data_IF_410214296577
#
_entry.id   IF_410214296577
#
_cell.length_a   1.000
_cell.length_b   1.000
_cell.length_c   1.000
_cell.angle_alpha   90.00
_cell.angle_beta   90.00
_cell.angle_gamma   90.00
#
_symmetry.space_group_name_H-M   'P 1'
#
loop_
_entity.id
_entity.type
_entity.pdbx_description
1 polymer ?
#
# COMPACT_ATOMS: atom_id res chain seq x y z
N UNK A 1 38.33 33.64 -1.56
CA UNK A 1 37.26 33.61 -0.75
C UNK A 1 36.04 33.35 -1.10
N UNK A 2 35.32 32.68 -1.62
CA UNK A 2 33.78 32.65 -1.96
C UNK A 2 33.05 31.52 -1.51
N UNK A 3 32.25 31.27 -0.38
CA UNK A 3 32.29 30.23 -0.09
C UNK A 3 30.62 30.04 -0.88
N UNK A 4 29.79 29.44 -1.43
CA UNK A 4 28.75 29.14 -2.11
C UNK A 4 27.61 27.68 -1.18
N UNK A 5 27.60 28.37 0.16
CA UNK A 5 26.37 27.57 0.82
C UNK A 5 25.11 27.40 0.17
N UNK A 6 24.91 26.34 -0.77
CA UNK A 6 23.53 26.09 -1.65
C UNK A 6 22.89 25.45 -0.12
N UNK A 7 21.98 25.62 0.37
CA UNK A 7 20.88 25.38 1.21
C UNK A 7 19.77 24.54 0.14
N UNK A 8 19.80 22.99 -0.10
CA UNK A 8 18.71 22.47 -0.28
C UNK A 8 18.77 21.33 0.35
N UNK A 9 18.05 21.05 1.51
CA UNK A 9 17.09 19.89 2.24
C UNK A 9 16.07 19.96 3.12
N UNK A 10 15.23 21.33 2.75
CA UNK A 10 13.81 21.42 4.23
C UNK A 10 12.53 21.35 3.18
N UNK A 11 12.46 21.17 1.75
CA UNK A 11 11.39 21.54 1.07
C UNK A 11 10.31 20.05 0.88
N UNK A 12 11.19 18.93 1.07
CA UNK A 12 9.70 17.55 0.91
C UNK A 12 9.02 17.52 1.87
N UNK A 13 9.16 17.49 3.37
CA UNK A 13 8.58 17.63 4.59
C UNK A 13 7.52 18.23 4.59
N UNK A 14 7.01 19.21 3.81
CA UNK A 14 5.67 20.22 3.54
C UNK A 14 4.51 19.82 2.79
N UNK A 15 4.94 18.69 2.11
CA UNK A 15 3.99 18.42 0.91
C UNK A 15 3.30 16.64 1.50
N UNK A 16 3.52 16.31 2.53
CA UNK A 16 3.14 14.87 2.85
C UNK A 16 1.93 15.37 4.20
N UNK A 17 2.28 16.40 4.84
CA UNK A 17 1.37 16.48 5.99
C UNK A 17 0.13 16.11 6.40
N UNK A 18 -0.75 16.25 5.54
CA UNK A 18 -1.89 15.86 5.46
C UNK A 18 -2.18 14.10 4.88
N UNK A 19 -1.15 13.36 4.47
CA UNK A 19 -1.80 11.94 4.27
C UNK A 19 -0.87 11.54 5.80
N UNK A 20 0.24 11.94 6.59
CA UNK A 20 0.26 11.92 7.88
C UNK A 20 -0.27 11.72 8.83
N UNK A 21 -1.57 13.03 8.58
CA UNK A 21 -2.67 13.66 9.22
C UNK A 21 -3.73 12.12 9.66
N UNK A 22 -3.66 11.70 8.44
CA UNK A 22 -4.75 10.14 8.28
C UNK A 22 -4.27 9.05 8.74
N UNK A 23 -3.16 8.90 9.30
CA UNK A 23 -2.54 7.86 9.98
C UNK A 23 -3.32 8.01 11.64
N UNK A 24 -3.91 6.98 12.09
CA UNK A 24 -4.19 6.80 13.50
C UNK A 24 -3.64 7.38 14.39
N UNK A 25 -4.36 8.17 15.13
CA UNK A 25 -3.67 8.61 16.50
C UNK A 25 -3.01 7.75 17.13
N UNK A 26 -3.42 6.63 17.83
CA UNK A 26 -2.83 5.72 18.72
C UNK A 26 -1.44 5.30 18.28
N UNK A 27 -1.63 4.99 17.13
CA UNK A 27 -0.27 4.22 16.46
C UNK A 27 0.53 4.87 16.16
N UNK A 28 0.63 6.28 15.99
CA UNK A 28 1.59 7.53 15.59
C UNK A 28 2.20 7.82 16.89
N UNK A 29 1.21 8.02 17.97
CA UNK A 29 2.01 7.84 19.47
C UNK A 29 2.54 6.71 20.00
N UNK A 30 2.02 5.89 20.19
CA UNK A 30 2.25 4.89 20.83
C UNK A 30 2.94 3.48 20.17
N UNK A 31 3.36 3.22 18.70
CA UNK A 31 3.95 2.52 17.76
C UNK A 31 5.11 2.29 17.69
N UNK A 32 5.61 1.60 17.08
CA UNK A 32 6.93 1.75 16.70
C UNK A 32 7.22 2.12 14.75
N UNK A 33 7.48 3.67 14.89
CA UNK A 33 7.76 4.27 13.48
C UNK A 33 9.19 3.43 12.53
N UNK A 34 8.79 2.55 11.37
CA UNK A 34 10.34 2.09 11.03
C UNK A 34 10.55 3.61 9.99
N UNK A 35 11.85 3.48 9.66
CA UNK A 35 11.93 4.94 8.38
C UNK A 35 12.36 3.24 7.00
N UNK A 36 11.52 4.50 6.01
CA UNK A 36 11.76 3.32 4.97
C UNK A 36 13.08 3.86 3.75
N UNK A 37 13.76 3.01 3.35
CA UNK A 37 14.76 3.20 2.64
C UNK A 37 15.05 2.32 1.37
N UNK A 38 14.92 2.84 0.47
CA UNK A 38 15.63 2.25 -1.38
C UNK A 38 16.87 1.80 -1.08
N UNK A 39 16.88 0.64 -1.28
CA UNK A 39 18.35 -0.15 -1.09
C UNK A 39 18.71 0.08 -2.38
N UNK A 40 20.31 0.05 -2.67
CA UNK A 40 20.72 -0.38 -4.19
C UNK A 40 20.05 -1.45 -4.67
N UNK A 41 19.82 -1.73 -6.35
CA UNK A 41 19.60 -2.86 -6.73
C UNK A 41 17.74 -3.34 -6.74
N UNK A 42 17.15 -2.57 -6.18
CA UNK A 42 15.37 -2.09 -6.14
C UNK A 42 14.80 -2.43 -5.14
N UNK A 43 15.65 -3.38 -4.05
CA UNK A 43 14.78 -3.85 -2.90
C UNK A 43 14.38 -2.58 -1.76
N UNK A 44 13.59 -2.93 -0.61
CA UNK A 44 13.18 -1.86 0.35
C UNK A 44 13.85 -2.21 1.57
N UNK A 45 13.83 -1.13 2.92
CA UNK A 45 14.59 -1.83 3.89
C UNK A 45 13.88 -0.59 4.26
N UNK A 46 12.63 -1.84 5.27
CA UNK A 46 12.04 -0.88 6.45
C UNK A 46 12.49 -1.42 7.83
N UNK A 47 12.91 -0.07 8.14
CA UNK A 47 13.62 -0.58 9.46
C UNK A 47 14.46 -1.56 9.98
N UNK A 48 14.60 -2.78 10.66
CA UNK A 48 15.17 -4.16 10.57
C UNK A 48 14.68 -5.20 9.50
N UNK A 49 13.82 -4.58 8.45
CA UNK A 49 13.30 -5.74 7.81
C UNK A 49 13.51 -5.17 6.44
N UNK A 50 14.12 -5.85 5.48
CA UNK A 50 14.48 -6.35 4.13
C UNK A 50 13.66 -7.24 3.21
N UNK A 51 13.04 -6.02 2.15
CA UNK A 51 12.49 -6.67 0.46
C UNK A 51 13.22 -6.58 0.05
N UNK A 52 13.40 -8.32 -0.92
CA UNK A 52 14.59 -8.50 -1.62
C UNK A 52 13.78 -9.38 -2.44
N UNK A 53 14.32 -9.63 -3.61
CA UNK A 53 13.66 -10.84 -4.71
C UNK A 53 12.51 -10.68 -5.09
N UNK A 54 12.18 -8.99 -5.59
CA UNK A 54 11.06 -8.49 -6.11
C UNK A 54 11.02 -8.83 -7.66
N UNK A 55 10.04 -9.10 -8.23
CA UNK A 55 9.56 -9.78 -9.33
C UNK A 55 8.09 -9.35 -9.79
N UNK A 56 8.05 -8.43 -10.72
CA UNK A 56 7.02 -7.70 -11.22
C UNK A 56 6.66 -8.38 -12.56
N UNK A 57 5.51 -9.42 -12.98
CA UNK A 57 4.86 -9.56 -14.21
C UNK A 57 4.01 -8.97 -14.58
N UNK A 58 4.21 -8.16 -15.54
CA UNK A 58 2.73 -7.23 -16.19
C UNK A 58 2.41 -7.63 -17.77
N UNK A 59 0.79 -8.18 -17.45
CA UNK A 59 -0.12 -8.50 -18.28
C UNK A 59 -1.12 -7.83 -19.05
N UNK A 60 -1.56 -8.12 -20.17
CA UNK A 60 -2.79 -7.15 -20.60
C UNK A 60 -3.60 -8.73 -21.36
N UNK A 61 -4.99 -8.50 -20.77
CA UNK A 61 -6.04 -9.05 -20.93
C UNK A 61 -6.87 -9.29 -20.37
N UNK A 62 -8.25 -9.72 -20.29
CA UNK A 62 -9.46 -10.12 -19.47
C UNK A 62 -8.73 -11.23 -18.67
N UNK A 63 -8.38 -9.82 -17.63
CA UNK A 63 -8.49 -10.99 -16.25
C UNK A 63 -9.80 -12.21 -15.95
N UNK A 64 -10.13 -12.82 -15.30
CA UNK A 64 -11.04 -13.88 -15.11
C UNK A 64 -12.02 -13.36 -13.86
N UNK A 65 -12.18 -11.90 -13.72
CA UNK A 65 -13.04 -10.97 -12.73
C UNK A 65 -13.75 -10.05 -13.52
N UNK A 66 -13.82 -9.95 -14.83
CA UNK A 66 -14.37 -8.64 -15.36
C UNK A 66 -14.68 -9.31 -17.05
N UNK A 67 -16.37 -8.37 -17.32
CA UNK A 67 -16.76 -7.74 -18.92
C UNK A 67 -15.93 -7.53 -19.74
N UNK A 68 -16.36 -7.89 -20.86
CA UNK A 68 -15.69 -7.69 -21.95
C UNK A 68 -15.47 -6.04 -22.38
N UNK A 69 -16.56 -5.29 -21.41
CA UNK A 69 -16.99 -4.17 -22.32
C UNK A 69 -16.15 -2.90 -21.61
N UNK A 70 -14.70 -2.87 -21.38
CA UNK A 70 -14.42 -1.99 -21.11
C UNK A 70 -13.58 -0.93 -21.60
N UNK A 71 -13.75 0.85 -21.78
CA UNK A 71 -13.43 1.53 -22.75
C UNK A 71 -11.38 1.18 -22.81
N UNK A 72 -10.84 0.74 -22.15
CA UNK A 72 -9.40 0.00 -22.51
C UNK A 72 -9.45 -1.31 -21.92
N UNK A 73 -7.96 -1.71 -22.46
CA UNK A 73 -7.81 -3.09 -21.61
C UNK A 73 -7.60 -3.25 -20.38
N UNK A 74 -7.82 -4.11 -19.54
CA UNK A 74 -7.60 -4.19 -18.16
C UNK A 74 -5.83 -4.80 -18.66
N UNK A 75 -5.23 -4.12 -17.42
CA UNK A 75 -4.02 -4.79 -17.07
C UNK A 75 -3.93 -5.29 -15.88
N UNK A 76 -3.18 -6.18 -15.55
CA UNK A 76 -2.86 -7.40 -15.13
C UNK A 76 -1.22 -7.43 -14.31
N UNK A 77 -1.06 -7.46 -13.01
CA UNK A 77 -0.11 -7.79 -12.22
C UNK A 77 0.59 -8.86 -10.99
N UNK A 78 1.39 -9.37 -11.75
CA UNK A 78 1.56 -10.83 -10.81
C UNK A 78 3.17 -10.09 -10.17
N UNK A 79 3.34 -9.85 -8.87
CA UNK A 79 4.19 -9.50 -7.64
C UNK A 79 4.48 -11.03 -6.93
N UNK A 80 5.88 -11.19 -6.78
CA UNK A 80 6.61 -11.47 -5.78
C UNK A 80 7.62 -11.03 -5.41
N UNK A 81 7.67 -11.20 -4.43
CA UNK A 81 9.05 -10.96 -3.06
C UNK A 81 9.11 -11.61 -1.86
N UNK A 82 10.17 -10.96 -0.96
CA UNK A 82 10.13 -11.69 0.45
C UNK A 82 10.59 -10.52 0.86
N UNK A 83 9.97 -10.74 1.96
CA UNK A 83 10.12 -9.42 3.42
C UNK A 83 10.95 -10.73 4.15
N UNK A 84 12.52 -10.52 4.75
CA UNK A 84 13.54 -10.99 5.72
C UNK A 84 12.93 -9.87 6.67
N UNK A 85 12.66 -10.41 8.34
CA UNK A 85 12.93 -9.93 9.40
C UNK A 85 13.72 -10.61 10.22
N UNK A 86 13.87 -9.92 11.77
CA UNK A 86 14.94 -10.59 12.61
C UNK A 86 14.85 -12.12 12.85
N UNK A 87 13.40 -12.31 13.07
CA UNK A 87 13.19 -13.62 13.62
C UNK A 87 12.77 -14.44 12.31
N UNK A 88 12.00 -13.91 10.93
CA UNK A 88 11.66 -15.03 10.01
C UNK A 88 12.06 -14.35 8.93
N UNK A 89 11.12 -15.32 7.59
CA UNK A 89 10.97 -14.57 6.54
C UNK A 89 10.26 -14.73 5.80
N UNK A 90 9.36 -14.34 5.27
CA UNK A 90 7.91 -14.31 4.32
C UNK A 90 8.09 -14.52 2.72
N UNK A 91 7.63 -15.09 2.16
CA UNK A 91 7.29 -15.29 0.73
C UNK A 91 6.00 -14.59 0.53
N UNK A 92 5.57 -13.78 -0.51
CA UNK A 92 4.88 -12.82 -1.06
C UNK A 92 4.71 -13.47 -2.32
N UNK A 93 3.35 -13.59 -2.54
CA UNK A 93 2.61 -13.61 -3.93
C UNK A 93 1.48 -12.63 -4.05
N UNK A 94 1.50 -11.72 -5.10
CA UNK A 94 0.43 -10.54 -5.23
C UNK A 94 0.02 -10.62 -6.44
N UNK A 95 -1.60 -10.25 -6.73
CA UNK A 95 -2.36 -10.65 -8.16
C UNK A 95 -2.73 -8.56 -7.81
N UNK A 96 -2.92 -8.09 -9.08
CA UNK A 96 -3.62 -6.83 -8.99
C UNK A 96 -4.00 -6.90 -10.17
N UNK A 97 -5.05 -6.45 -10.19
CA UNK A 97 -6.13 -5.97 -11.79
C UNK A 97 -6.21 -4.70 -11.85
N UNK A 98 -6.06 -3.84 -13.18
CA UNK A 98 -6.47 -2.42 -12.73
C UNK A 98 -7.29 -2.44 -14.08
N UNK A 99 -8.21 -2.03 -14.20
CA UNK A 99 -9.72 -1.86 -15.58
C UNK A 99 -10.26 -0.56 -15.43
N UNK A 100 -10.62 0.13 -16.51
CA UNK A 100 -10.74 1.78 -16.93
C UNK A 100 -12.55 1.10 -16.40
N UNK A 101 -12.57 2.48 -16.08
CA UNK A 101 -14.00 2.53 -15.45
C UNK A 101 -15.06 2.75 -16.34
N UNK A 102 -16.34 2.33 -16.21
CA UNK A 102 -17.46 2.48 -17.85
C UNK A 102 -17.58 4.33 -17.28
N UNK A 103 -17.18 5.03 -17.10
CA UNK A 103 -17.13 6.47 -17.49
C UNK A 103 -15.66 7.21 -17.81
N UNK A 104 -14.86 6.42 -18.04
CA UNK A 104 -13.71 6.78 -18.27
C UNK A 104 -13.26 7.72 -19.23
N UNK A 105 -14.41 7.86 -20.33
CA UNK A 105 -14.13 8.97 -21.54
C UNK A 105 -14.77 10.66 -20.15
N UNK A 106 -15.26 10.86 -19.69
CA UNK A 106 -15.41 12.03 -18.84
C UNK A 106 -13.86 12.31 -18.10
N UNK A 107 -13.07 11.23 -17.36
CA UNK A 107 -12.36 11.23 -16.61
C UNK A 107 -10.99 11.61 -16.89
N UNK A 108 -10.72 11.59 -18.14
CA UNK A 108 -9.47 11.68 -18.77
C UNK A 108 -9.31 13.12 -19.19
N UNK A 109 -10.15 14.11 -19.58
CA UNK A 109 -10.34 15.17 -19.51
C UNK A 109 -10.05 15.79 -17.67
N UNK A 110 -10.36 15.31 -17.21
CA UNK A 110 -9.54 15.68 -15.58
C UNK A 110 -8.37 15.27 -14.74
N UNK A 111 -7.86 14.50 -15.60
CA UNK A 111 -6.59 13.47 -14.78
C UNK A 111 -6.87 12.96 -13.62
N UNK A 112 -8.24 12.66 -13.55
CA UNK A 112 -8.66 11.74 -12.24
C UNK A 112 -8.88 10.33 -12.45
N UNK A 113 -7.60 9.04 -12.12
CA UNK A 113 -7.69 8.12 -12.17
C UNK A 113 -8.92 7.54 -11.48
N UNK A 114 -9.45 7.38 -12.08
CA UNK A 114 -11.14 6.43 -12.08
C UNK A 114 -11.01 5.00 -12.33
N UNK A 115 -10.28 4.06 -12.08
CA UNK A 115 -9.86 2.82 -12.83
C UNK A 115 -10.58 1.60 -11.41
N UNK A 116 -10.80 1.19 -11.44
CA UNK A 116 -11.44 0.07 -10.81
C UNK A 116 -10.57 -0.58 -10.94
N UNK A 117 -9.82 -1.87 -8.74
CA UNK A 117 -9.03 -2.25 -9.10
C UNK A 117 -9.21 -3.62 -8.13
N UNK A 118 -8.61 -4.67 -8.66
CA UNK A 118 -8.60 -6.20 -7.49
C UNK A 118 -7.14 -6.28 -7.04
N UNK A 119 -7.20 -6.58 -5.88
CA UNK A 119 -5.62 -6.88 -4.92
C UNK A 119 -6.37 -8.37 -4.48
N UNK A 120 -5.12 -9.06 -4.89
CA UNK A 120 -5.11 -10.30 -4.09
C UNK A 120 -3.85 -10.78 -3.60
N UNK A 121 -3.45 -10.87 -2.29
CA UNK A 121 -2.28 -11.02 -1.59
C UNK A 121 -2.19 -12.50 -0.73
N UNK A 122 -1.22 -13.24 -0.83
CA UNK A 122 -0.69 -14.38 0.17
C UNK A 122 0.48 -14.07 0.66
N UNK A 123 0.64 -14.00 1.37
CA UNK A 123 1.58 -14.16 2.57
C UNK A 123 2.11 -15.43 3.45
N UNK A 124 3.36 -16.22 3.41
CA UNK A 124 3.29 -16.88 4.27
C UNK A 124 4.90 -17.14 4.58
N UNK A 125 4.93 -17.58 5.71
CA UNK A 125 6.20 -17.83 6.49
C UNK A 125 6.83 -19.51 6.34
N UNK A 126 7.91 -19.58 6.55
CA UNK A 126 8.87 -20.57 6.67
C UNK A 126 8.25 -21.66 7.41
N UNK A 127 7.16 -21.81 8.22
CA UNK A 127 6.06 -22.65 8.80
C UNK A 127 4.86 -23.19 8.07
N UNK A 128 4.98 -22.43 6.57
CA UNK A 128 3.43 -22.34 6.07
C UNK A 128 2.47 -21.58 6.66
N UNK A 129 2.72 -20.91 7.43
CA UNK A 129 1.29 -20.20 8.29
C UNK A 129 0.83 -18.84 6.82
N UNK A 130 -0.39 -19.39 6.23
CA UNK A 130 -0.98 -18.58 5.45
C UNK A 130 -1.65 -17.02 6.01
N UNK A 131 -1.30 -15.88 5.22
CA UNK A 131 -2.50 -14.71 5.60
C UNK A 131 -2.50 -14.46 3.85
N UNK A 132 -4.13 -13.88 3.82
CA UNK A 132 -4.69 -13.95 3.07
C UNK A 132 -4.87 -12.31 2.98
N UNK A 133 -5.29 -11.41 1.77
CA UNK A 133 -5.65 -9.95 1.66
C UNK A 133 -6.50 -10.11 0.28
N UNK A 134 -7.59 -9.53 0.51
CA UNK A 134 -8.38 -9.69 -0.40
C UNK A 134 -9.15 -8.03 -0.98
N UNK A 135 -8.61 -7.54 -1.57
CA UNK A 135 -9.05 -6.11 -1.56
C UNK A 135 -9.87 -5.59 -2.98
N UNK A 136 -10.72 -4.70 -2.71
CA UNK A 136 -11.47 -4.54 -4.18
C UNK A 136 -11.76 -2.65 -3.91
N UNK A 137 -11.67 -1.85 -5.08
CA UNK A 137 -12.56 -0.44 -4.90
C UNK A 137 -11.95 0.00 -6.14
N UNK A 138 -11.81 1.92 -6.28
CA UNK A 138 -12.22 2.58 -7.10
C UNK A 138 -10.87 4.00 -6.77
N UNK A 139 -9.49 3.85 -7.74
CA UNK A 139 -8.90 4.81 -7.46
C UNK A 139 -9.04 5.79 -7.23
N UNK A 140 -10.29 6.48 -7.55
CA UNK A 140 -11.35 8.13 -7.73
C UNK A 140 -11.74 7.99 -6.25
N UNK A 141 -11.84 7.31 -5.22
CA UNK A 141 -11.96 6.85 -3.99
C UNK A 141 -11.48 6.08 -3.01
N UNK A 142 -11.33 6.06 -1.28
CA UNK A 142 -10.86 5.02 -0.24
C UNK A 142 -11.50 3.86 -0.85
N UNK A 143 -10.72 3.31 -0.29
CA UNK A 143 -10.95 1.49 -0.56
C UNK A 143 -10.64 0.53 0.32
N UNK A 144 -11.36 -0.54 0.59
CA UNK A 144 -10.67 -1.17 1.56
C UNK A 144 -10.66 -2.80 1.20
N UNK A 145 -10.14 -4.04 2.06
CA UNK A 145 -10.66 -5.34 1.93
C UNK A 145 -10.55 -5.67 3.15
N UNK A 146 -10.44 -7.24 2.97
CA UNK A 146 -10.43 -8.13 4.03
C UNK A 146 -9.00 -8.68 4.33
N UNK A 147 -8.09 -9.36 5.14
CA UNK A 147 -7.47 -9.73 5.55
C UNK A 147 -7.72 -11.27 6.78
N UNK A 148 -7.35 -12.33 6.18
CA UNK A 148 -7.61 -13.70 6.76
C UNK A 148 -6.09 -14.54 7.45
N UNK A 149 -6.07 -14.95 8.09
CA UNK A 149 -5.18 -16.19 8.51
C UNK A 149 -5.22 -16.97 8.89
N UNK A 150 -4.84 -18.02 8.84
CA UNK A 150 -5.28 -19.05 8.86
C UNK A 150 -5.35 -19.68 10.95
N UNK A 151 -6.71 -19.80 11.20
CA UNK A 151 -7.30 -19.76 12.74
C UNK A 151 -7.24 -18.57 13.18
N UNK A 152 -7.34 -17.51 12.54
CA UNK A 152 -7.25 -15.84 12.97
C UNK A 152 -8.38 -15.53 13.10
N UNK A 153 -8.77 -14.06 13.31
CA UNK A 153 -9.93 -13.34 13.25
C UNK A 153 -9.62 -12.68 11.93
N UNK A 154 -10.50 -12.01 10.95
CA UNK A 154 -10.27 -11.78 9.78
C UNK A 154 -9.52 -10.27 10.21
N UNK A 155 -9.14 -9.44 9.79
CA UNK A 155 -8.65 -7.42 9.93
C UNK A 155 -8.91 -7.48 8.97
N UNK A 156 -9.53 -5.99 8.78
CA UNK A 156 -9.70 -5.08 7.94
C UNK A 156 -8.29 -4.28 7.07
N UNK A 157 -8.33 -3.99 5.87
CA UNK A 157 -7.95 -3.25 5.27
C UNK A 157 -8.14 -1.96 5.14
N UNK A 158 -8.04 -1.19 5.20
CA UNK A 158 -8.03 0.43 4.67
C UNK A 158 -7.37 1.07 3.39
N UNK A 159 -7.59 1.61 2.00
CA UNK A 159 -6.60 2.45 1.82
C UNK A 159 -7.02 4.03 1.60
N UNK A 160 -6.82 4.79 2.17
CA UNK A 160 -7.01 5.91 1.94
C UNK A 160 -6.57 6.78 0.33
N UNK A 161 -7.17 7.66 -0.24
CA UNK A 161 -6.89 8.11 -1.73
C UNK A 161 -7.20 9.03 -1.25
N UNK A 162 -7.86 9.48 -0.53
CA UNK A 162 -8.36 11.13 -0.65
C UNK A 162 -9.28 11.89 1.12
N UNK A 163 -8.82 12.68 1.21
CA UNK A 163 -9.36 13.60 2.53
C UNK A 163 -10.10 14.12 2.29
N UNK A 164 -11.71 13.30 2.69
CA UNK A 164 -12.71 14.64 2.88
C UNK A 164 -12.92 15.40 4.15
N UNK A 165 -12.86 16.74 4.42
CA UNK A 165 -12.77 17.68 5.12
C UNK A 165 -14.35 18.12 5.06
N UNK A 166 -15.09 18.15 5.19
CA UNK A 166 -16.48 18.71 5.43
C UNK A 166 -17.34 18.25 3.89
N UNK A 167 -18.05 18.96 3.79
CA UNK A 167 -18.72 18.64 2.06
C UNK A 167 -18.14 19.17 1.00
N UNK A 168 -17.01 20.05 1.35
CA UNK A 168 -17.07 21.00 0.15
C UNK A 168 -15.38 20.42 -0.21
N UNK A 169 -14.05 19.98 1.31
CA UNK A 169 -13.12 19.94 0.88
C UNK A 169 -12.76 18.18 0.64
N UNK A 170 -12.63 18.29 -0.73
CA UNK A 170 -12.19 16.33 -1.13
C UNK A 170 -11.27 16.80 -2.06
N UNK A 171 -10.28 15.91 -1.57
CA UNK A 171 -8.83 16.24 -1.77
C UNK A 171 -7.77 15.03 -1.82
N UNK A 172 -7.31 14.59 -3.18
CA UNK A 172 -6.38 13.52 -3.21
C UNK A 172 -5.38 13.54 -2.65
N UNK A 173 -4.95 13.03 -1.84
CA UNK A 173 -3.78 12.39 -0.69
C UNK A 173 -2.56 12.42 -1.65
N UNK A 174 -1.19 13.22 -1.06
CA UNK A 174 0.00 13.24 -1.59
C UNK A 174 0.46 12.21 -1.94
N UNK A 175 0.37 11.26 -0.83
CA UNK A 175 1.06 9.44 -0.71
C UNK A 175 -0.06 9.10 -0.12
N UNK A 176 -0.87 8.25 -0.28
CA UNK A 176 -2.11 7.61 -0.28
C UNK A 176 -1.42 6.62 1.03
N UNK A 177 -2.32 6.28 2.14
CA UNK A 177 -2.29 5.44 3.24
C UNK A 177 -3.21 4.20 2.97
N UNK A 178 -2.30 3.07 3.57
CA UNK A 178 -2.93 1.80 3.59
C UNK A 178 -3.00 1.68 5.15
N UNK A 179 -4.13 1.14 5.48
CA UNK A 179 -4.23 0.97 7.34
C UNK A 179 -4.64 -0.22 7.54
N UNK A 180 -3.98 -1.09 8.47
CA UNK A 180 -4.89 -2.58 8.71
C UNK A 180 -5.30 -2.53 10.35
N UNK A 181 -6.24 -2.78 10.08
CA UNK A 181 -7.14 -2.79 11.62
C UNK A 181 -7.93 -4.52 11.77
N UNK A 182 -7.75 -4.07 13.17
CA UNK A 182 -8.12 -5.26 14.37
C UNK A 182 -9.57 -4.31 14.93
N UNK A 183 -10.63 -4.76 14.81
CA UNK A 183 -11.78 -4.22 14.89
C UNK A 183 -11.60 -2.74 14.92
N UNK A 184 -11.65 -2.24 15.93
CA UNK A 184 -11.58 -0.75 16.55
C UNK A 184 -10.27 -0.14 15.94
N UNK A 185 -9.22 -0.52 16.28
CA UNK A 185 -7.38 -0.48 16.18
C UNK A 185 -7.22 -0.56 15.00
N UNK A 186 -6.17 0.29 14.95
CA UNK A 186 -5.06 0.21 13.42
C UNK A 186 -3.41 -0.35 14.21
N UNK A 187 -3.36 -2.25 13.96
CA UNK A 187 -2.13 -2.59 13.86
C UNK A 187 -1.27 -2.23 13.33
N UNK A 188 -1.49 -1.66 11.96
CA UNK A 188 -0.17 -1.72 10.80
C UNK A 188 -0.61 -0.39 10.02
N UNK A 189 -0.08 0.48 9.77
CA UNK A 189 0.00 1.27 8.62
C UNK A 189 0.76 2.49 7.86
N UNK A 190 1.17 2.56 6.36
CA UNK A 190 1.88 2.67 5.46
C UNK A 190 1.84 3.83 4.43
N UNK A 191 2.53 4.93 4.09
CA UNK A 191 2.32 5.55 3.13
C UNK A 191 2.82 4.90 1.61
N UNK A 192 1.73 4.95 1.18
CA UNK A 192 1.92 3.65 -0.24
C UNK A 192 2.24 4.25 -1.39
N UNK A 193 2.60 5.60 -1.82
CA UNK A 193 3.16 6.12 -2.84
C UNK A 193 4.95 6.04 -2.75
N UNK A 194 5.19 6.90 -2.08
CA UNK A 194 6.73 6.93 -1.30
C UNK A 194 6.83 6.25 0.23
N UNK A 195 7.15 5.10 0.77
CA UNK A 195 6.98 4.53 1.96
C UNK A 195 8.18 5.43 2.40
N UNK A 196 8.13 6.58 3.25
CA UNK A 196 9.17 7.40 4.14
C UNK A 196 8.87 6.61 5.62
N UNK A 197 7.71 6.09 5.77
CA UNK A 197 6.66 5.64 7.20
C UNK A 197 6.06 4.57 7.06
N UNK A 198 6.31 3.71 8.15
CA UNK A 198 5.59 2.47 8.18
C UNK A 198 5.20 2.45 10.05
N UNK A 199 4.25 2.58 10.81
CA UNK A 199 3.76 2.29 11.93
C UNK A 199 3.44 1.33 12.35
N UNK A 200 3.89 0.29 13.26
CA UNK A 200 3.34 -1.04 13.64
C UNK A 200 2.83 -0.82 14.95
N UNK A 201 1.99 -1.52 15.59
CA UNK A 201 1.74 -1.59 16.91
C UNK A 201 1.91 -2.38 17.91
N UNK A 202 2.47 -2.03 19.10
CA UNK A 202 3.52 -2.81 20.04
C UNK A 202 3.02 -3.44 20.48
N UNK A 203 1.81 -4.18 20.58
CA UNK A 203 0.80 -4.73 21.49
C UNK A 203 0.70 -5.76 20.75
N UNK A 204 0.90 -6.50 19.41
CA UNK A 204 0.93 -7.11 18.49
C UNK A 204 1.93 -8.10 18.03
N UNK A 205 1.29 -8.86 18.00
CA UNK A 205 2.13 -10.33 18.31
C UNK A 205 3.11 -9.88 16.87
N UNK A 206 4.72 -10.35 17.00
CA UNK A 206 5.80 -10.36 16.00
C UNK A 206 5.37 -11.01 15.00
N UNK A 207 4.67 -11.86 14.88
CA UNK A 207 4.57 -12.70 13.66
C UNK A 207 2.87 -11.50 13.31
N UNK A 208 2.44 -10.96 13.43
CA UNK A 208 1.30 -11.00 12.93
C UNK A 208 1.78 -9.59 12.36
N UNK A 209 2.38 -8.76 13.17
CA UNK A 209 2.89 -7.05 12.68
C UNK A 209 3.91 -7.58 11.24
N UNK A 210 4.69 -8.69 10.99
CA UNK A 210 5.21 -8.72 10.17
C UNK A 210 4.61 -9.56 8.73
N UNK A 211 3.12 -10.13 9.28
CA UNK A 211 2.73 -10.65 8.17
C UNK A 211 1.65 -9.11 7.68
N UNK A 212 1.60 -8.50 8.36
CA UNK A 212 0.53 -6.74 8.27
C UNK A 212 1.58 -6.45 7.36
N UNK A 213 2.94 -6.21 7.85
CA UNK A 213 3.78 -5.29 6.82
C UNK A 213 4.38 -5.94 5.68
N UNK A 214 3.85 -7.39 5.47
CA UNK A 214 4.46 -8.05 4.12
C UNK A 214 3.16 -7.70 3.56
N UNK A 215 1.84 -7.77 3.77
CA UNK A 215 1.07 -7.65 3.00
C UNK A 215 0.70 -5.87 2.13
N UNK A 216 0.98 -5.23 3.91
CA UNK A 216 0.80 -3.35 3.15
C UNK A 216 2.30 -3.32 1.96
N UNK A 217 3.58 -4.05 1.80
CA UNK A 217 4.20 -3.99 1.03
C UNK A 217 4.03 -4.75 -0.33
N UNK A 218 3.14 -5.71 -0.36
CA UNK A 218 2.74 -6.38 -1.50
C UNK A 218 1.69 -5.38 -1.73
N UNK A 219 0.65 -4.27 -1.48
CA UNK A 219 -0.07 -3.39 -2.08
C UNK A 219 1.06 -2.32 -2.59
N UNK A 220 2.23 -1.71 -1.74
CA UNK A 220 3.05 -0.75 -2.38
C UNK A 220 3.50 -0.83 -3.99
N UNK A 221 4.04 -2.23 -3.70
CA UNK A 221 4.89 -3.00 -4.59
C UNK A 221 4.30 -3.05 -5.92
N UNK A 222 2.86 -3.22 -5.95
CA UNK A 222 1.87 -3.50 -7.16
C UNK A 222 1.56 -2.20 -8.00
N UNK A 223 1.78 -2.05 -9.39
CA UNK A 223 1.97 -0.85 -10.10
C UNK A 223 0.23 -0.94 -10.08
N UNK A 224 -0.41 -1.14 -9.54
CA UNK A 224 -2.41 -1.10 -9.49
C UNK A 224 -2.63 0.65 -9.99
N UNK A 225 -1.31 2.04 -9.49
CA UNK A 225 -1.72 3.77 -9.69
C UNK A 225 -1.60 4.12 -8.57
N UNK A 226 -1.55 3.77 -7.19
CA UNK A 226 -1.19 3.92 -6.29
C UNK A 226 -0.35 5.59 -6.06
N UNK A 227 0.56 5.25 -6.81
CA UNK A 227 1.73 6.41 -6.95
C UNK A 227 1.12 7.38 -7.59
N UNK A 228 1.14 8.69 -6.76
CA UNK A 228 0.79 9.85 -7.59
C UNK A 228 2.12 10.73 -7.77
N UNK A 229 2.44 11.05 -9.57
CA UNK A 229 3.25 11.61 -10.13
C UNK A 229 3.77 12.51 -9.15
#
# INVERSE_FOLDING_TARGET
MTALAVVTAASCGLSRKPSVALVDGAIKEDGVMLPVVRVRGGGLQLGPYAITEITVEEGNGPGPAFSTDAPRPSQHFDLRFRLTGPERSWNAACEGTRRASVDADYAAAASDPRDDVVVRCRVRDQADAGWELAAEGHLGRNFGGTITSDGGAPHKLEVLLRFQLWRFFDRRLPAPVGQIRDDKRVIAAMLLARPEKIWLAKDVAPREQEAALALLAGLRLLPIGLDVG
#
